data_IF_694729023416
#
_entry.id   IF_694729023416
#
_cell.length_a   1.000
_cell.length_b   1.000
_cell.length_c   1.000
_cell.angle_alpha   90.00
_cell.angle_beta   90.00
_cell.angle_gamma   90.00
#
_symmetry.space_group_name_H-M   'P 1'
#
loop_
_entity.id
_entity.type
_entity.pdbx_description
1 polymer ?
#
# COMPACT_ATOMS: atom_id res chain seq x y z
N UNK A 1 7.14 -6.51 -22.72
CA UNK A 1 7.41 -5.13 -22.28
C UNK A 1 8.63 -4.55 -22.69
N UNK A 2 8.85 -3.23 -23.71
CA UNK A 2 10.07 -2.71 -24.06
C UNK A 2 11.04 -3.39 -23.72
N UNK A 3 11.67 -3.57 -25.13
CA UNK A 3 13.58 -3.98 -25.74
C UNK A 3 14.05 -2.55 -25.74
N UNK A 4 13.23 -1.39 -25.55
CA UNK A 4 13.89 -0.26 -25.73
C UNK A 4 13.72 0.41 -24.21
N UNK A 5 14.88 0.64 -23.84
CA UNK A 5 14.68 1.12 -22.18
C UNK A 5 14.18 2.59 -22.22
N UNK A 6 14.44 3.24 -23.10
CA UNK A 6 13.80 4.47 -23.21
C UNK A 6 12.32 4.85 -23.30
N UNK A 7 11.84 4.09 -24.04
CA UNK A 7 10.46 3.89 -24.57
C UNK A 7 9.67 3.49 -22.75
N UNK A 8 10.37 2.19 -22.53
CA UNK A 8 9.95 1.81 -21.03
C UNK A 8 10.50 2.69 -19.68
N UNK A 9 11.25 3.97 -19.94
CA UNK A 9 11.50 4.54 -18.41
C UNK A 9 9.56 5.86 -18.71
N UNK A 10 10.10 6.20 -20.27
CA UNK A 10 8.75 7.24 -20.59
C UNK A 10 7.51 6.47 -20.28
N UNK A 11 7.48 5.45 -20.18
CA UNK A 11 6.08 4.66 -19.89
C UNK A 11 5.75 4.65 -18.56
N UNK A 12 6.88 4.18 -18.09
CA UNK A 12 6.98 4.25 -16.15
C UNK A 12 6.48 5.88 -15.75
N UNK A 13 7.67 6.58 -16.17
CA UNK A 13 7.48 7.88 -15.93
C UNK A 13 5.78 8.37 -15.72
N UNK A 14 4.61 7.74 -16.53
CA UNK A 14 3.43 8.41 -16.41
C UNK A 14 2.83 7.39 -15.69
N UNK A 15 3.38 5.63 -15.49
CA UNK A 15 2.39 4.65 -15.34
C UNK A 15 2.57 4.06 -14.08
N UNK A 16 3.70 4.43 -13.29
CA UNK A 16 4.28 3.64 -11.95
C UNK A 16 4.13 5.02 -10.72
N UNK A 17 3.15 4.56 -9.74
CA UNK A 17 2.86 5.20 -8.60
C UNK A 17 4.20 5.71 -7.80
N UNK A 18 4.73 4.48 -7.74
CA UNK A 18 6.06 4.73 -7.08
C UNK A 18 7.29 5.58 -7.77
N UNK A 19 7.53 6.47 -8.86
CA UNK A 19 7.72 7.67 -8.93
C UNK A 19 7.22 8.96 -8.70
N UNK A 20 6.20 8.93 -8.23
CA UNK A 20 5.45 9.95 -8.16
C UNK A 20 4.82 9.98 -6.38
N UNK A 21 5.64 9.02 -5.70
CA UNK A 21 5.67 9.29 -4.18
C UNK A 21 5.74 10.82 -3.42
N UNK A 22 5.89 11.76 -3.33
CA UNK A 22 6.17 12.76 -2.39
C UNK A 22 5.66 12.76 -1.10
N UNK A 23 6.18 13.87 -0.10
CA UNK A 23 5.68 14.01 1.56
C UNK A 23 4.06 14.42 1.26
N UNK A 24 3.65 14.92 0.52
CA UNK A 24 1.72 15.14 0.67
C UNK A 24 1.73 13.96 0.16
N UNK A 25 2.02 12.76 -0.21
CA UNK A 25 1.02 11.36 -0.19
C UNK A 25 1.02 11.41 0.99
N UNK A 26 -0.95 10.54 0.80
CA UNK A 26 -1.98 10.25 2.03
C UNK A 26 -1.10 9.25 2.38
N UNK A 27 -1.34 9.11 3.60
CA UNK A 27 -0.49 7.68 4.74
C UNK A 27 -1.50 6.54 4.27
N UNK A 28 -0.80 5.61 3.64
CA UNK A 28 -1.38 4.10 3.31
C UNK A 28 -0.76 2.76 3.77
N UNK A 29 -1.70 1.39 3.29
CA UNK A 29 -1.13 0.59 3.77
C UNK A 29 -0.59 -0.45 2.59
N UNK A 30 -0.01 -1.27 2.72
CA UNK A 30 0.34 -2.32 2.07
C UNK A 30 0.19 -3.43 2.05
N UNK A 31 -0.60 -4.83 1.34
CA UNK A 31 -0.44 -5.63 1.42
C UNK A 31 -0.04 -6.59 0.43
N UNK A 32 1.09 -7.96 0.64
CA UNK A 32 1.35 -8.57 -0.40
C UNK A 32 1.89 -9.62 -0.02
N UNK A 33 1.68 -10.90 -0.77
CA UNK A 33 2.42 -12.35 -0.40
C UNK A 33 3.66 -12.07 -1.09
N UNK A 34 4.65 -12.64 -0.63
CA UNK A 34 6.41 -13.19 -1.15
C UNK A 34 5.67 -13.98 -2.67
N UNK A 35 4.40 -15.12 -3.00
CA UNK A 35 4.59 -15.69 -3.59
C UNK A 35 4.23 -15.03 -5.11
N UNK A 36 3.33 -13.58 -4.59
CA UNK A 36 2.92 -12.78 -6.04
C UNK A 36 3.68 -12.65 -6.69
N UNK A 37 3.72 -12.27 -8.05
CA UNK A 37 4.47 -11.92 -8.93
C UNK A 37 5.04 -10.25 -9.07
N UNK A 38 3.94 -9.83 -8.17
CA UNK A 38 4.00 -8.27 -8.10
C UNK A 38 4.10 -7.93 -6.66
N UNK A 39 4.78 -8.57 -5.98
CA UNK A 39 5.71 -8.61 -4.20
C UNK A 39 7.00 -7.44 -4.71
N UNK A 40 7.76 -7.79 -5.78
CA UNK A 40 8.75 -6.77 -5.68
C UNK A 40 8.36 -4.94 -5.91
N UNK A 41 7.10 -5.46 -6.68
CA UNK A 41 6.74 -3.64 -6.83
C UNK A 41 6.34 -3.38 -5.52
N UNK A 42 5.71 -4.17 -4.91
CA UNK A 42 5.25 -3.21 -3.18
C UNK A 42 6.21 -3.49 -2.67
N UNK A 43 7.66 -4.09 -2.51
CA UNK A 43 8.65 -3.62 -1.73
C UNK A 43 9.44 -2.40 -2.39
N UNK A 44 9.41 -2.06 -3.38
CA UNK A 44 9.87 -0.37 -4.31
C UNK A 44 8.59 0.28 -4.23
N UNK A 45 7.51 0.79 -3.63
CA UNK A 45 6.51 1.22 -3.50
C UNK A 45 6.74 1.84 -1.68
N UNK A 46 6.98 0.43 -1.36
CA UNK A 46 7.61 0.81 0.53
C UNK A 46 8.29 1.46 1.09
N UNK A 47 9.47 1.03 -0.23
CA UNK A 47 10.63 1.98 -0.58
C UNK A 47 10.63 3.48 -0.63
N UNK A 48 9.96 4.04 -1.61
CA UNK A 48 9.96 4.95 -2.15
C UNK A 48 8.84 6.15 -0.84
N UNK A 49 7.89 5.45 -0.17
CA UNK A 49 7.34 5.45 0.69
C UNK A 49 7.83 6.29 1.75
N UNK A 50 8.67 5.27 2.36
CA UNK A 50 9.94 5.37 3.72
C UNK A 50 10.92 6.62 3.18
N UNK A 51 11.34 6.91 1.90
CA UNK A 51 12.53 7.64 1.51
C UNK A 51 11.41 8.79 1.00
N UNK A 52 10.39 9.09 1.11
CA UNK A 52 9.84 10.38 1.28
C UNK A 52 9.37 10.82 2.31
N UNK A 53 9.28 10.28 3.53
CA UNK A 53 8.77 10.48 4.89
C UNK A 53 7.61 10.21 5.21
N UNK A 54 6.45 9.18 3.95
CA UNK A 54 5.21 9.54 4.17
C UNK A 54 5.20 8.06 5.07
N UNK A 55 3.83 8.31 6.19
CA UNK A 55 3.29 7.31 7.29
C UNK A 55 2.23 6.32 6.48
N UNK A 56 3.17 5.22 6.20
CA UNK A 56 2.63 3.88 5.95
C UNK A 56 2.96 2.73 6.51
N UNK A 57 2.20 1.71 6.41
CA UNK A 57 2.52 0.41 7.22
C UNK A 57 2.85 -0.88 6.05
N UNK A 58 3.16 -1.69 5.90
CA UNK A 58 3.66 -3.05 5.48
C UNK A 58 2.74 -4.35 6.22
N UNK A 59 2.58 -5.31 5.48
CA UNK A 59 1.82 -6.59 5.74
C UNK A 59 2.43 -7.48 4.45
N UNK A 60 3.50 -8.10 4.80
CA UNK A 60 4.05 -8.77 3.61
C UNK A 60 4.44 -10.21 4.36
N UNK A 61 3.77 -11.11 3.38
CA UNK A 61 2.44 -12.66 3.98
C UNK A 61 4.21 -13.21 3.16
N UNK A 62 5.05 -13.95 4.16
CA UNK A 62 5.89 -14.79 4.23
C UNK A 62 5.40 -16.34 3.29
N UNK A 63 6.22 -16.41 2.18
CA UNK A 63 5.97 -17.33 0.96
C UNK A 63 5.84 -18.93 2.23
N UNK A 64 6.08 -19.24 3.21
CA UNK A 64 6.75 -20.46 3.69
C UNK A 64 5.11 -20.58 5.18
N UNK A 65 4.65 -19.75 5.20
CA UNK A 65 4.09 -19.73 6.57
C UNK A 65 2.83 -19.45 5.88
N UNK A 66 2.53 -18.60 5.05
CA UNK A 66 1.67 -17.92 3.99
C UNK A 66 1.03 -18.54 2.23
N UNK A 67 1.82 -19.27 2.07
CA UNK A 67 1.74 -20.41 0.83
C UNK A 67 0.12 -19.42 -0.26
N UNK A 68 -1.01 -19.45 0.41
CA UNK A 68 -2.18 -19.39 -0.46
C UNK A 68 -1.72 -17.57 -0.87
N UNK A 69 -1.25 -16.54 -0.29
CA UNK A 69 -0.94 -15.59 -0.50
C UNK A 69 -0.80 -14.96 -1.71
N UNK A 70 -1.11 -15.24 -2.72
CA UNK A 70 -0.94 -15.06 -4.26
C UNK A 70 -1.76 -13.91 -4.82
N UNK A 71 -1.52 -13.64 -6.12
CA UNK A 71 -1.79 -12.34 -6.50
C UNK A 71 -3.39 -12.67 -6.36
N UNK A 72 -4.14 -10.81 -6.28
CA UNK A 72 -5.47 -11.11 -5.22
C UNK A 72 -5.90 -12.04 -4.54
N UNK A 73 -5.22 -12.33 -3.74
CA UNK A 73 -5.27 -13.30 -2.30
C UNK A 73 -6.91 -12.79 -1.87
N UNK A 74 -6.65 -11.36 -1.64
CA UNK A 74 -7.89 -10.87 -0.52
C UNK A 74 -9.24 -10.75 -1.16
N UNK A 75 -9.47 -11.24 -2.65
CA UNK A 75 -10.76 -11.57 -3.16
C UNK A 75 -11.14 -12.76 -2.65
N UNK A 76 -10.70 -14.00 -1.96
CA UNK A 76 -10.60 -14.74 -1.37
C UNK A 76 -10.70 -14.79 0.39
N UNK A 77 -11.83 -14.20 0.81
CA UNK A 77 -12.28 -13.87 2.40
C UNK A 77 -12.22 -15.47 2.89
N UNK A 78 -12.15 -16.53 2.73
CA UNK A 78 -12.13 -17.47 3.62
C UNK A 78 -10.43 -17.94 3.87
N UNK A 79 -9.73 -17.74 3.24
CA UNK A 79 -8.49 -17.41 3.65
C UNK A 79 -7.99 -16.75 4.44
N UNK A 80 -7.24 -17.56 5.75
CA UNK A 80 -6.90 -16.94 6.82
C UNK A 80 -5.66 -15.54 6.63
N UNK A 81 -4.79 -15.25 5.76
CA UNK A 81 -4.10 -14.33 5.07
C UNK A 81 -5.09 -12.94 5.48
N UNK A 82 -6.34 -13.39 3.77
CA UNK A 82 -7.36 -12.06 3.58
C UNK A 82 -7.73 -11.82 4.94
N UNK A 83 -8.53 -12.71 5.86
CA UNK A 83 -8.49 -12.13 7.35
C UNK A 83 -7.47 -11.22 7.87
N UNK A 84 -6.82 -11.77 8.15
CA UNK A 84 -5.37 -10.61 8.93
C UNK A 84 -5.18 -9.50 8.09
N UNK A 85 -5.10 -9.61 6.48
CA UNK A 85 -5.04 -8.56 5.84
C UNK A 85 -5.89 -7.04 5.97
N UNK A 86 -7.46 -7.81 6.05
CA UNK A 86 -8.61 -7.11 6.09
C UNK A 86 -8.68 -6.02 7.52
N UNK A 87 -8.61 -7.29 8.63
CA UNK A 87 -8.54 -7.23 9.89
C UNK A 87 -6.73 -5.44 9.73
N UNK A 88 -5.87 -5.73 9.74
CA UNK A 88 -4.82 -4.82 9.49
C UNK A 88 -5.65 -3.48 8.78
N UNK A 89 -6.29 -3.42 7.97
CA UNK A 89 -6.42 -2.33 6.91
C UNK A 89 -7.42 -1.49 7.47
N UNK A 90 -8.84 -2.11 8.16
CA UNK A 90 -9.59 -2.13 9.51
C UNK A 90 -9.48 -1.22 10.55
N UNK A 91 -8.25 -1.19 11.68
CA UNK A 91 -7.29 -1.03 12.05
C UNK A 91 -6.77 0.28 11.82
N UNK A 92 -6.08 0.68 10.85
CA UNK A 92 -5.29 1.15 9.86
C UNK A 92 -5.93 2.83 9.39
N UNK A 93 -7.73 2.12 8.88
CA UNK A 93 -8.56 3.26 8.57
C UNK A 93 -8.93 3.92 10.24
N UNK A 94 -9.41 3.34 10.91
CA UNK A 94 -10.15 3.60 12.94
C UNK A 94 -9.08 4.42 12.76
N UNK A 95 -7.74 4.05 13.28
CA UNK A 95 -6.50 4.80 13.45
C UNK A 95 -6.98 6.31 12.79
N UNK A 96 -5.98 6.42 11.64
CA UNK A 96 -6.04 7.70 10.66
C UNK A 96 -7.48 8.41 10.75
N UNK A 97 -8.65 7.65 10.73
CA UNK A 97 -9.88 8.72 11.03
C UNK A 97 -10.42 9.20 12.22
N UNK A 98 -9.54 8.71 13.39
CA UNK A 98 -9.63 9.08 14.74
C UNK A 98 -8.40 10.28 15.04
N UNK A 99 -7.30 10.18 14.33
CA UNK A 99 -6.58 11.35 13.83
C UNK A 99 -6.80 12.94 13.35
N UNK A 100 -7.80 12.36 11.99
CA UNK A 100 -8.69 13.63 11.61
C UNK A 100 -9.56 14.13 12.63
N UNK A 101 -10.00 13.13 13.19
CA UNK A 101 -11.24 14.02 14.05
C UNK A 101 -10.65 14.73 15.22
N UNK A 102 -9.60 14.40 15.56
CA UNK A 102 -8.77 14.91 16.67
C UNK A 102 -8.40 16.20 16.32
N UNK A 103 -7.45 16.23 14.98
CA UNK A 103 -7.27 17.47 14.43
C UNK A 103 -8.17 18.44 13.86
N UNK A 104 -9.32 17.87 13.37
CA UNK A 104 -10.22 18.58 12.71
C UNK A 104 -11.43 19.39 13.93
N UNK A 105 -11.09 19.38 15.18
CA UNK A 105 -11.95 19.76 16.47
C UNK A 105 -11.31 21.61 16.27
N UNK A 106 -10.64 21.99 15.35
CA UNK A 106 -10.54 23.14 15.03
C UNK A 106 -11.47 24.06 13.68
N UNK A 107 -12.05 23.11 13.60
CA UNK A 107 -12.83 23.80 12.37
C UNK A 107 -14.23 23.40 12.38
N UNK A 108 -14.80 24.26 13.26
CA UNK A 108 -16.33 24.56 13.70
C UNK A 108 -16.59 24.77 12.49
N UNK A 109 -17.69 24.11 12.10
CA UNK A 109 -18.77 24.72 10.80
C UNK A 109 -19.80 25.69 11.22
N UNK A 110 -19.15 27.29 11.76
CA UNK A 110 -20.20 28.03 12.01
C UNK A 110 -20.82 28.29 10.43
N UNK A 111 -22.08 28.06 10.78
CA UNK A 111 -23.48 28.40 9.91
C UNK A 111 -23.89 29.87 10.21
#
# INVERSE_FOLDING_TARGET
MGRDPAVYNRRADTASPARHVAGSYPPSIIFSGERDRLHPQSVEFDRALTAAGVEHRTLFFDRTMHPEAIHGFLNFFFLGCAGIAMEAAVRFMDEMSAREDHAGGARGYTS
#
